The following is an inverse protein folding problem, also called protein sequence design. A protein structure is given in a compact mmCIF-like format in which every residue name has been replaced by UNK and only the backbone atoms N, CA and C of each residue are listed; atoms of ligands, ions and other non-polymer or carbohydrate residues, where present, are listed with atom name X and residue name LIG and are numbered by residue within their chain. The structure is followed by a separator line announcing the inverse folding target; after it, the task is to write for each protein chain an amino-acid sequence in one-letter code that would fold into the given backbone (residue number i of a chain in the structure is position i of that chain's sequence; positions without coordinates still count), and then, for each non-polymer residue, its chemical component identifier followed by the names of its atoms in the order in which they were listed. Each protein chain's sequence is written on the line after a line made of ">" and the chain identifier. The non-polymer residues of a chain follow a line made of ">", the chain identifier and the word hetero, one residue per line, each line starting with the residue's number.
data_IF_145374004186
#
_entry.id   IF_145374004186
#
_cell.length_a   1.000
_cell.length_b   1.000
_cell.length_c   1.000
_cell.angle_alpha   90.00
_cell.angle_beta   90.00
_cell.angle_gamma   90.00
#
_symmetry.space_group_name_H-M   'P 1'
#
loop_
_entity.id
_entity.type
_entity.pdbx_description
1 polymer ?
#
# COMPACT_ATOMS: atom_id res chain seq x y z
N UNK A 1 14.05 -4.39 8.19
CA UNK A 1 14.29 -5.71 7.22
C UNK A 1 14.56 -5.69 6.26
N UNK A 2 15.99 -6.03 5.66
CA UNK A 2 16.39 -5.91 4.18
C UNK A 2 15.39 -6.93 3.52
N UNK A 3 15.20 -6.48 2.25
CA UNK A 3 13.99 -7.56 1.34
C UNK A 3 14.34 -6.95 0.63
N UNK A 4 14.48 -7.46 -0.88
CA UNK A 4 14.62 -7.46 -1.99
C UNK A 4 13.83 -8.50 -2.66
N UNK A 5 12.95 -7.76 -3.78
CA UNK A 5 12.61 -8.35 -4.73
C UNK A 5 13.17 -9.71 -5.34
N UNK A 6 12.91 -11.45 -4.91
CA UNK A 6 13.76 -12.63 -5.51
C UNK A 6 13.10 -12.69 -7.11
N UNK A 7 14.68 -13.13 -7.68
CA UNK A 7 14.64 -13.06 -9.18
C UNK A 7 13.93 -14.69 -9.00
N UNK A 8 12.12 -14.66 -10.27
CA UNK A 8 12.25 -15.81 -10.80
C UNK A 8 12.89 -16.34 -11.60
N UNK A 9 13.46 -17.63 -11.41
CA UNK A 9 14.37 -18.62 -12.30
C UNK A 9 13.42 -19.57 -13.05
N UNK A 10 12.26 -19.96 -12.35
CA UNK A 10 11.77 -20.79 -12.89
C UNK A 10 10.34 -20.30 -14.21
N UNK A 11 10.33 -18.68 -14.09
CA UNK A 11 9.59 -17.82 -14.80
C UNK A 11 7.95 -18.72 -14.61
N UNK A 12 7.60 -18.97 -13.83
CA UNK A 12 5.86 -19.44 -13.68
C UNK A 12 5.55 -18.26 -12.94
N UNK A 13 4.26 -18.11 -13.25
CA UNK A 13 3.46 -16.90 -13.02
C UNK A 13 3.28 -17.29 -10.88
N UNK A 14 4.35 -15.88 -10.41
CA UNK A 14 4.08 -15.67 -8.92
C UNK A 14 3.05 -14.63 -8.76
N UNK A 15 1.90 -14.80 -8.04
CA UNK A 15 1.08 -13.96 -8.04
C UNK A 15 1.20 -14.23 -5.75
N UNK A 16 1.62 -12.91 -5.96
CA UNK A 16 2.13 -12.52 -4.28
C UNK A 16 0.65 -11.33 -4.22
N UNK A 17 -0.42 -12.07 -4.02
CA UNK A 17 -1.01 -11.15 -3.18
C UNK A 17 -0.89 -11.12 -1.69
N UNK A 18 0.17 -9.74 -1.41
CA UNK A 18 0.77 -8.88 -0.18
C UNK A 18 -1.10 -8.25 0.70
N UNK A 19 -1.73 -8.96 0.90
CA UNK A 19 -3.46 -8.60 1.45
C UNK A 19 -2.80 -7.38 2.46
N UNK A 20 -3.33 -6.72 3.12
CA UNK A 20 -2.75 -5.45 3.98
C UNK A 20 -3.56 -5.93 5.30
N UNK A 21 -2.23 -6.72 5.59
CA UNK A 21 -2.71 -7.23 7.31
C UNK A 21 -1.83 -6.08 8.35
N UNK A 22 -2.87 -5.72 9.06
CA UNK A 22 -2.81 -4.53 9.87
C UNK A 22 -3.02 -5.45 11.09
N UNK A 23 -2.18 -4.96 12.35
CA UNK A 23 -2.49 -5.22 13.12
C UNK A 23 -3.70 -4.23 13.86
N UNK A 24 -4.65 -5.00 14.80
CA UNK A 24 -6.02 -4.42 15.22
C UNK A 24 -5.23 -3.32 16.22
N UNK A 25 -5.80 -2.08 16.25
CA UNK A 25 -5.70 -0.82 17.29
C UNK A 25 -5.50 -2.08 18.77
N UNK A 26 -5.96 -2.89 19.15
CA UNK A 26 -6.20 -3.10 20.23
C UNK A 26 -5.09 -4.22 20.66
N UNK A 27 -4.56 -5.01 19.62
CA UNK A 27 -3.58 -5.42 19.44
C UNK A 27 -2.03 -5.47 18.56
N UNK A 28 -1.56 -4.23 19.59
CA UNK A 28 -0.09 -3.38 19.37
C UNK A 28 0.57 -5.24 20.07
N UNK A 29 1.78 -4.73 19.48
CA UNK A 29 3.09 -5.54 20.04
C UNK A 29 3.09 -4.97 21.33
N UNK A 30 3.02 -6.16 22.59
CA UNK A 30 3.45 -5.41 24.54
C UNK A 30 4.16 -6.42 24.06
N UNK A 31 5.68 -5.44 24.24
CA UNK A 31 6.86 -6.43 24.85
C UNK A 31 7.25 -6.01 26.03
N UNK A 32 6.06 -5.62 27.48
CA UNK A 32 6.29 -5.07 28.62
C UNK A 32 4.94 -5.57 29.37
N UNK A 33 4.22 -7.00 28.95
CA UNK A 33 3.03 -7.29 29.84
C UNK A 33 4.11 -7.97 31.31
N UNK A 34 2.92 -8.06 32.65
CA UNK A 34 3.48 -8.35 33.67
C UNK A 34 3.16 -9.81 33.79
N UNK A 35 2.30 -10.62 32.92
CA UNK A 35 1.95 -11.91 32.76
C UNK A 35 3.30 -12.90 32.05
N UNK A 36 4.00 -12.32 31.40
CA UNK A 36 4.83 -12.54 30.47
C UNK A 36 4.85 -13.90 29.30
N UNK A 37 3.58 -13.49 29.14
CA UNK A 37 2.44 -14.10 28.29
C UNK A 37 2.91 -13.41 26.76
N UNK A 38 3.97 -13.69 25.67
CA UNK A 38 4.25 -13.58 25.16
C UNK A 38 3.99 -13.92 23.79
N UNK A 39 3.44 -13.38 22.47
CA UNK A 39 3.26 -14.12 21.39
C UNK A 39 4.75 -14.85 20.73
N UNK A 40 4.93 -16.17 19.85
CA UNK A 40 6.30 -16.07 19.42
C UNK A 40 7.30 -15.50 18.55
N UNK A 41 6.14 -14.40 17.76
CA UNK A 41 6.69 -12.74 17.61
C UNK A 41 7.17 -12.42 18.43
N UNK A 42 6.71 -12.22 19.41
CA UNK A 42 7.13 -11.05 20.16
C UNK A 42 8.76 -11.68 21.01
N UNK A 43 8.56 -12.84 21.56
CA UNK A 43 9.54 -13.46 22.31
C UNK A 43 10.79 -13.54 21.21
N UNK A 44 10.67 -13.45 19.93
CA UNK A 44 11.75 -13.58 18.86
C UNK A 44 12.23 -12.18 18.51
N UNK A 45 11.40 -11.60 18.84
CA UNK A 45 11.84 -10.17 18.82
C UNK A 45 12.49 -8.85 19.70
N UNK A 46 12.61 -9.74 21.41
CA UNK A 46 12.78 -9.67 22.52
C UNK A 46 14.36 -10.39 22.42
N UNK A 47 14.39 -11.47 21.86
CA UNK A 47 15.73 -12.11 21.83
C UNK A 47 16.55 -11.50 20.88
N UNK A 48 15.92 -10.71 20.19
CA UNK A 48 16.72 -10.05 18.93
C UNK A 48 17.49 -8.84 18.97
N UNK A 49 16.67 -8.54 19.97
CA UNK A 49 16.91 -7.32 20.74
C UNK A 49 17.90 -7.32 22.20
N UNK A 50 17.99 -8.70 22.48
CA UNK A 50 19.05 -9.27 23.80
C UNK A 50 18.50 -8.41 25.43
N UNK A 51 16.98 -8.26 25.26
CA UNK A 51 16.07 -7.20 26.55
C UNK A 51 15.04 -8.57 26.83
N UNK A 52 14.82 -8.89 27.96
CA UNK A 52 13.60 -9.78 28.23
C UNK A 52 12.61 -8.67 28.62
N UNK A 53 12.57 -7.48 28.34
CA UNK A 53 11.30 -6.52 27.93
C UNK A 53 11.70 -5.03 27.79
N UNK A 54 10.53 -4.71 27.20
CA UNK A 54 11.01 -3.20 26.49
C UNK A 54 9.74 -2.53 26.95
N UNK A 55 9.56 -1.51 27.68
CA UNK A 55 8.69 -0.88 27.48
C UNK A 55 8.84 0.62 26.76
N UNK A 56 8.48 0.12 25.51
CA UNK A 56 8.41 1.18 24.40
C UNK A 56 7.59 2.26 24.05
N UNK A 57 6.99 3.48 23.78
CA UNK A 57 6.13 4.39 23.69
C UNK A 57 6.56 5.35 22.64
N UNK A 58 5.61 5.09 21.56
CA UNK A 58 5.82 5.83 20.62
C UNK A 58 6.10 7.51 21.78
N UNK A 59 7.24 8.75 20.54
CA UNK A 59 7.54 9.67 21.83
C UNK A 59 6.73 10.91 21.14
N UNK A 60 6.48 10.74 19.96
CA UNK A 60 5.48 12.12 18.97
C UNK A 60 4.37 11.26 18.04
N UNK A 61 3.73 12.52 17.77
CA UNK A 61 2.66 11.76 16.96
C UNK A 61 2.82 11.33 15.60
N UNK A 62 2.41 10.58 14.94
CA UNK A 62 2.37 9.93 13.16
C UNK A 62 1.97 10.73 12.65
N UNK A 63 3.31 11.63 11.51
CA UNK A 63 2.88 12.51 10.38
C UNK A 63 2.66 12.08 9.19
N UNK A 64 1.44 11.86 8.20
CA UNK A 64 2.00 11.17 7.39
C UNK A 64 2.66 12.24 6.61
N UNK A 65 3.74 11.41 6.13
CA UNK A 65 4.69 11.75 4.87
C UNK A 65 4.33 11.82 3.42
N UNK A 66 3.60 12.91 2.93
CA UNK A 66 3.40 13.67 1.19
C UNK A 66 4.58 12.93 0.47
N UNK A 67 4.56 11.98 -0.09
CA UNK A 67 5.69 11.84 -1.34
C UNK A 67 5.67 12.99 -2.29
N UNK A 68 7.24 13.46 -2.35
CA UNK A 68 6.88 14.48 -3.31
C UNK A 68 6.68 14.09 -4.81
N UNK A 69 6.57 13.15 -5.12
CA UNK A 69 5.92 12.34 -6.73
C UNK A 69 4.22 13.15 -6.46
N UNK A 70 3.65 12.52 -5.54
CA UNK A 70 2.22 12.97 -5.62
C UNK A 70 1.75 14.32 -6.00
N UNK A 71 2.88 15.50 -5.84
CA UNK A 71 2.41 17.07 -6.56
C UNK A 71 2.63 16.81 -7.70
N UNK A 72 3.93 16.13 -8.40
CA UNK A 72 3.98 15.91 -9.58
C UNK A 72 3.00 15.13 -10.82
N UNK A 73 2.76 13.91 -10.09
CA UNK A 73 1.39 13.37 -10.53
C UNK A 73 0.36 13.94 -10.29
N UNK A 74 -0.22 14.91 -9.76
CA UNK A 74 -1.21 15.93 -9.73
C UNK A 74 -1.26 16.14 -11.21
N UNK A 75 0.19 17.75 -10.93
CA UNK A 75 0.37 18.21 -12.19
C UNK A 75 -0.26 17.54 -13.45
N UNK A 76 0.72 16.24 -13.81
CA UNK A 76 0.42 15.52 -15.02
C UNK A 76 -0.98 15.17 -15.08
N UNK A 77 -1.68 15.05 -14.15
CA UNK A 77 -3.06 14.23 -14.03
C UNK A 77 -3.80 15.72 -14.48
N UNK A 78 -3.69 16.78 -14.29
CA UNK A 78 -4.30 18.18 -14.82
C UNK A 78 -4.04 18.61 -16.15
N UNK A 79 -2.64 18.16 -16.76
CA UNK A 79 -2.29 18.22 -18.43
C UNK A 79 -3.08 17.30 -19.14
N UNK A 80 -3.10 16.02 -18.75
CA UNK A 80 -3.86 15.56 -19.25
C UNK A 80 -5.45 15.25 -19.61
N UNK A 81 -6.12 15.46 -18.39
CA UNK A 81 -7.52 16.16 -18.77
C UNK A 81 -7.86 17.15 -19.24
N UNK A 82 -6.59 18.24 -19.34
CA UNK A 82 -6.81 19.15 -20.55
C UNK A 82 -6.36 18.75 -22.14
N UNK A 83 -5.87 17.85 -22.40
CA UNK A 83 -5.79 17.42 -22.80
C UNK A 83 -6.45 16.44 -24.29
N UNK A 84 -7.24 15.34 -23.15
CA UNK A 84 -8.22 14.69 -23.42
C UNK A 84 -9.34 15.83 -23.73
N UNK A 85 -9.58 17.30 -23.01
CA UNK A 85 -10.88 17.75 -23.12
C UNK A 85 -10.64 18.39 -24.73
N UNK A 86 -9.56 18.92 -24.93
CA UNK A 86 -9.00 19.28 -26.03
C UNK A 86 -9.25 18.18 -27.30
N UNK A 87 -8.91 17.66 -27.75
CA UNK A 87 -9.24 15.79 -28.22
C UNK A 87 -10.81 15.90 -28.20
N UNK A 88 -11.52 15.19 -27.03
CA UNK A 88 -12.65 15.28 -27.33
C UNK A 88 -13.88 15.73 -27.87
N UNK A 89 -13.12 17.10 -27.55
CA UNK A 89 -14.38 18.26 -27.89
C UNK A 89 -15.45 18.43 -26.52
N UNK A 90 -16.00 19.54 -26.38
CA UNK A 90 -16.97 19.77 -25.06
C UNK A 90 -18.12 19.28 -24.68
N UNK A 91 -18.26 18.02 -25.68
CA UNK A 91 -19.30 16.84 -25.45
C UNK A 91 -18.70 15.69 -25.39
N UNK A 92 -17.88 14.91 -25.72
CA UNK A 92 -17.55 13.67 -24.98
C UNK A 92 -16.58 14.03 -23.63
N UNK A 93 -17.42 12.96 -22.76
CA UNK A 93 -16.44 12.50 -21.26
C UNK A 93 -15.62 11.67 -21.94
N UNK A 94 -14.30 11.26 -21.74
CA UNK A 94 -14.05 9.96 -22.30
C UNK A 94 -14.32 8.85 -21.14
N UNK A 95 -15.08 7.51 -21.09
CA UNK A 95 -15.14 6.68 -20.69
C UNK A 95 -13.78 6.04 -20.55
N UNK A 96 -12.92 6.24 -19.26
CA UNK A 96 -11.85 5.59 -18.59
C UNK A 96 -12.56 3.77 -18.53
N UNK A 97 -13.11 3.40 -19.39
CA UNK A 97 -13.13 2.04 -19.43
C UNK A 97 -11.49 1.07 -18.44
N UNK A 98 -12.13 0.64 -17.45
CA UNK A 98 -10.53 0.16 -16.81
C UNK A 98 -10.19 -1.23 -17.72
N UNK A 99 -8.82 -1.36 -17.73
CA UNK A 99 -8.74 -2.63 -18.90
C UNK A 99 -9.42 -3.94 -17.92
N UNK A 100 -10.26 -4.92 -18.89
CA UNK A 100 -11.10 -5.74 -18.17
C UNK A 100 -12.59 -5.67 -17.77
N UNK A 101 -13.11 -3.89 -18.41
CA UNK A 101 -14.69 -4.09 -18.28
C UNK A 101 -15.27 -3.46 -19.76
N UNK A 102 -15.01 -4.66 -21.13
CA UNK A 102 -15.86 -4.31 -22.23
C UNK A 102 -17.22 -4.73 -21.95
N UNK A 103 -17.91 -3.31 -21.38
CA UNK A 103 -18.94 -2.95 -21.62
C UNK A 103 -19.57 -2.42 -22.61
N UNK A 104 -20.32 -3.55 -24.05
CA UNK A 104 -20.93 -3.37 -25.04
C UNK A 104 -20.55 -1.53 -25.34
N UNK A 105 -20.14 -1.32 -26.73
CA UNK A 105 -20.32 -0.36 -27.31
C UNK A 105 -21.82 -0.61 -28.10
N UNK A 106 -22.77 0.53 -27.46
CA UNK A 106 -24.20 0.02 -28.11
C UNK A 106 -23.85 0.06 -29.98
N UNK A 107 -24.53 -0.62 -30.53
CA UNK A 107 -24.55 -0.43 -32.08
C UNK A 107 -25.71 0.58 -32.53
N UNK A 108 -25.02 1.52 -32.96
CA UNK A 108 -26.30 2.46 -33.43
C UNK A 108 -26.67 1.79 -34.81
N UNK A 109 -28.22 1.63 -34.65
CA UNK A 109 -28.86 1.30 -35.86
C UNK A 109 -29.55 2.70 -36.09
#
# INVERSE_FOLDING_TARGET
>A
MLHSASKNYNREQRIITNPPIALKEEYPFRFSREDGEYSLVERKTLRALGVDKLDWKISTERKGVVPKRLGRQAVLMELEKKRLKEYYGKDRVPTVVPPGNTGAIPSQA
#
